data_IF_909789001181
#
_entry.id   IF_909789001181
#
_cell.length_a   1.000
_cell.length_b   1.000
_cell.length_c   1.000
_cell.angle_alpha   90.00
_cell.angle_beta   90.00
_cell.angle_gamma   90.00
#
_symmetry.space_group_name_H-M   'P 1'
#
loop_
_entity.id
_entity.type
_entity.pdbx_description
1 polymer ?
#
# COMPACT_ATOMS: atom_id res chain seq x y z
N UNK A 1 3.03 -14.00 -6.32
CA UNK A 1 4.45 -13.59 -6.72
C UNK A 1 4.46 -12.94 -4.81
N UNK A 2 3.73 -11.80 -4.64
CA UNK A 2 3.93 -10.55 -3.80
C UNK A 2 3.42 -11.53 -2.35
N UNK A 3 2.43 -12.33 -2.05
CA UNK A 3 2.13 -13.07 -0.83
C UNK A 3 3.54 -13.58 -0.29
N UNK A 4 4.45 -14.17 -1.43
CA UNK A 4 5.35 -14.85 -0.71
C UNK A 4 6.63 -14.09 -0.61
N UNK A 5 6.48 -12.56 -0.29
CA UNK A 5 7.30 -11.76 0.40
C UNK A 5 7.20 -11.13 1.81
N UNK A 6 5.79 -11.08 1.90
CA UNK A 6 5.44 -11.13 3.63
C UNK A 6 5.16 -12.20 3.89
N UNK A 7 5.41 -13.87 3.05
CA UNK A 7 5.44 -14.95 3.78
C UNK A 7 4.22 -15.28 4.13
N UNK A 8 3.09 -15.00 3.42
CA UNK A 8 1.48 -15.39 3.72
C UNK A 8 1.33 -17.03 3.22
N UNK A 9 2.75 -17.39 2.40
CA UNK A 9 2.81 -18.47 1.58
C UNK A 9 4.19 -18.76 1.47
N UNK A 10 4.74 -20.40 1.72
CA UNK A 10 6.29 -20.56 1.13
C UNK A 10 5.94 -21.58 -0.31
N UNK A 11 7.55 -21.22 -1.11
CA UNK A 11 7.50 -22.25 -1.88
C UNK A 11 7.86 -23.00 -2.55
N UNK A 12 7.46 -23.90 -2.91
CA UNK A 12 7.45 -25.49 -3.46
C UNK A 12 9.14 -25.64 -3.14
N UNK A 13 9.54 -24.79 -4.45
CA UNK A 13 11.25 -25.08 -4.72
C UNK A 13 11.40 -23.51 -4.87
N UNK A 14 13.06 -23.50 -4.88
CA UNK A 14 13.54 -21.88 -4.94
C UNK A 14 13.61 -21.38 -3.49
N UNK A 15 13.30 -20.67 -4.02
CA UNK A 15 13.90 -19.53 -2.81
C UNK A 15 13.42 -17.89 -2.58
N UNK A 16 12.87 -17.09 -1.54
CA UNK A 16 12.50 -15.64 -2.02
C UNK A 16 13.49 -14.91 -0.80
N UNK A 17 14.30 -14.33 -1.77
CA UNK A 17 15.57 -13.52 -0.89
C UNK A 17 14.84 -11.71 -1.16
N UNK A 18 14.63 -11.27 0.67
CA UNK A 18 14.54 -10.26 0.78
C UNK A 18 15.67 -9.50 1.86
N UNK A 19 16.09 -8.50 1.24
CA UNK A 19 17.41 -7.58 2.45
C UNK A 19 18.84 -8.52 2.35
N UNK A 20 18.75 -9.43 1.49
CA UNK A 20 19.73 -10.55 1.40
C UNK A 20 19.67 -11.57 1.96
N UNK A 21 18.58 -11.94 2.14
CA UNK A 21 18.27 -13.13 3.36
C UNK A 21 16.77 -14.04 2.78
N UNK A 22 16.89 -15.54 3.08
CA UNK A 22 15.87 -15.88 2.56
C UNK A 22 14.57 -15.63 3.68
N UNK A 23 13.50 -15.64 2.96
CA UNK A 23 12.35 -14.86 3.96
C UNK A 23 12.15 -16.06 5.09
N UNK A 24 12.29 -17.46 5.13
CA UNK A 24 12.15 -18.36 6.10
C UNK A 24 13.18 -18.13 7.20
N UNK A 25 14.50 -17.74 6.90
CA UNK A 25 15.31 -17.10 7.98
C UNK A 25 14.89 -16.09 9.09
N UNK A 26 14.09 -15.46 8.38
CA UNK A 26 13.31 -14.20 9.07
C UNK A 26 12.49 -14.63 10.53
N UNK A 27 12.56 -14.07 11.77
CA UNK A 27 11.04 -14.26 12.54
C UNK A 27 9.82 -13.66 11.60
N UNK A 28 8.82 -14.02 12.25
CA UNK A 28 7.45 -13.64 11.06
C UNK A 28 7.27 -11.93 11.25
N UNK A 29 7.16 -12.30 12.51
CA UNK A 29 7.05 -10.87 13.17
C UNK A 29 8.06 -9.71 12.64
N UNK A 30 9.15 -10.31 12.65
CA UNK A 30 9.50 -8.68 12.21
C UNK A 30 9.67 -8.60 10.93
N UNK A 31 9.81 -9.26 9.81
CA UNK A 31 9.23 -9.68 8.68
C UNK A 31 8.17 -8.59 8.27
N UNK A 32 7.13 -9.52 8.61
CA UNK A 32 5.90 -8.92 8.63
C UNK A 32 5.36 -7.46 9.25
N UNK A 33 6.84 -6.79 10.13
CA UNK A 33 6.56 -5.41 10.57
C UNK A 33 7.21 -4.37 9.57
N UNK A 34 7.95 -4.98 8.69
CA UNK A 34 8.79 -4.64 7.52
C UNK A 34 8.15 -4.53 5.93
N UNK A 35 7.05 -5.19 6.03
CA UNK A 35 6.48 -5.12 5.09
C UNK A 35 5.13 -4.78 5.03
N UNK A 36 4.54 -3.82 3.82
CA UNK A 36 2.80 -3.34 4.21
C UNK A 36 2.42 -3.61 2.80
N UNK A 37 1.60 -4.01 2.98
CA UNK A 37 0.74 -4.68 2.23
C UNK A 37 -0.92 -3.90 2.10
N UNK A 38 -1.00 -3.05 0.61
CA UNK A 38 -2.68 -2.65 0.42
C UNK A 38 -3.00 -3.54 -0.62
N UNK A 39 -4.06 -4.45 -0.27
CA UNK A 39 -4.85 -5.51 -1.14
C UNK A 39 -5.75 -4.79 -2.23
N UNK A 40 -5.79 -5.45 -3.34
CA UNK A 40 -7.18 -4.65 -4.67
C UNK A 40 -8.28 -4.58 -3.42
N UNK A 41 -8.97 -5.69 -2.57
CA UNK A 41 -10.17 -5.64 -1.90
C UNK A 41 -9.55 -4.92 0.08
N UNK A 42 -10.00 -3.92 -0.59
CA UNK A 42 -9.99 -3.20 0.73
C UNK A 42 -10.63 -2.85 1.93
N UNK A 43 -10.33 -3.41 3.41
CA UNK A 43 -11.03 -3.83 4.14
C UNK A 43 -11.07 -2.50 5.65
N UNK A 44 -12.26 -1.85 6.10
CA UNK A 44 -12.20 -0.85 7.20
C UNK A 44 -13.00 -1.76 8.31
N UNK A 45 -12.40 -1.61 9.24
CA UNK A 45 -13.42 -1.99 10.50
C UNK A 45 -14.54 -1.19 10.68
N UNK A 46 -15.24 -1.33 11.56
CA UNK A 46 -16.15 -0.11 12.74
C UNK A 46 -15.61 0.45 13.48
N UNK A 47 -15.53 1.67 13.90
CA UNK A 47 -14.63 2.43 14.13
C UNK A 47 -14.82 3.67 13.73
N UNK A 48 -13.84 4.33 14.19
CA UNK A 48 -13.01 6.10 13.76
C UNK A 48 -12.80 6.10 12.52
N UNK A 49 -12.43 7.11 11.93
CA UNK A 49 -11.34 6.98 11.31
C UNK A 49 -9.99 7.20 11.74
N UNK A 50 -9.61 7.50 12.64
CA UNK A 50 -8.58 7.40 13.77
C UNK A 50 -8.05 6.17 13.78
N UNK A 51 -8.94 5.38 14.73
CA UNK A 51 -9.24 3.73 15.11
C UNK A 51 -8.72 3.09 13.66
N UNK A 52 -9.34 3.18 12.53
CA UNK A 52 -9.10 2.38 11.44
C UNK A 52 -7.82 2.85 11.24
N UNK A 53 -6.96 3.77 10.92
CA UNK A 53 -5.52 4.13 10.89
C UNK A 53 -4.65 3.61 11.82
N UNK A 54 -4.88 3.71 13.09
CA UNK A 54 -3.99 2.99 14.05
C UNK A 54 -4.09 1.63 14.22
N UNK A 55 -4.77 1.22 13.31
CA UNK A 55 -4.49 -0.61 12.25
C UNK A 55 -2.75 -0.78 11.92
N UNK A 56 -2.61 0.30 11.25
CA UNK A 56 -0.98 0.18 11.23
C UNK A 56 -0.07 0.56 11.94
N UNK A 57 -0.23 1.49 12.81
CA UNK A 57 0.49 1.53 14.44
C UNK A 57 -0.28 2.10 15.14
N UNK A 58 -0.29 1.14 16.61
CA UNK A 58 -1.63 1.22 17.44
C UNK A 58 -0.99 2.55 18.33
N UNK A 59 -0.08 3.01 18.44
CA UNK A 59 0.88 3.99 19.11
C UNK A 59 0.55 5.61 18.28
N UNK A 60 0.38 5.51 16.69
CA UNK A 60 0.45 6.65 16.27
C UNK A 60 -0.20 7.91 16.91
N UNK A 61 0.14 9.04 17.04
CA UNK A 61 -0.11 10.34 17.26
C UNK A 61 -1.25 10.32 15.93
N UNK A 62 -2.32 11.58 16.37
CA UNK A 62 -3.33 11.90 15.78
C UNK A 62 -2.73 12.61 14.23
N UNK A 63 -1.50 13.46 14.66
CA UNK A 63 -0.64 13.89 13.66
C UNK A 63 0.10 13.51 12.80
N UNK A 64 0.71 12.27 13.19
CA UNK A 64 0.78 11.05 12.36
C UNK A 64 0.12 10.60 11.05
N UNK A 65 -1.20 10.51 12.00
CA UNK A 65 -2.33 9.93 11.10
C UNK A 65 -2.48 10.46 9.92
N UNK A 66 -3.13 12.34 10.55
CA UNK A 66 -2.49 13.03 9.55
C UNK A 66 -2.22 13.00 8.06
N UNK A 67 -0.36 13.27 8.74
CA UNK A 67 0.26 13.18 7.60
C UNK A 67 0.04 12.01 6.59
N UNK A 68 0.06 10.98 7.17
CA UNK A 68 -0.13 9.96 6.48
C UNK A 68 -1.42 9.99 5.41
N UNK A 69 -2.51 10.65 6.19
CA UNK A 69 -3.26 10.63 5.34
C UNK A 69 -3.45 11.74 4.32
N UNK A 70 -2.39 12.86 4.46
CA UNK A 70 -2.25 13.92 3.53
C UNK A 70 -1.23 13.15 2.41
N UNK A 71 -0.41 12.48 2.17
CA UNK A 71 0.26 11.59 1.57
C UNK A 71 -0.21 10.03 1.24
N UNK A 72 -1.15 10.10 1.26
CA UNK A 72 -2.55 8.95 0.27
C UNK A 72 -3.70 9.82 -0.28
N UNK A 73 -3.56 10.93 -0.12
CA UNK A 73 -4.32 12.39 -0.37
C UNK A 73 -5.68 12.03 -0.23
N UNK A 74 -5.69 11.97 1.47
CA UNK A 74 -7.52 11.26 2.23
C UNK A 74 -7.87 12.26 3.06
N UNK A 75 -7.10 13.43 3.42
CA UNK A 75 -7.06 14.64 4.38
C UNK A 75 -8.11 15.85 3.64
N UNK A 76 -8.09 15.94 2.66
CA UNK A 76 -9.22 16.64 1.72
C UNK A 76 -10.29 16.12 2.27
N UNK A 77 -11.17 15.02 1.64
CA UNK A 77 -12.45 14.24 2.01
C UNK A 77 -12.35 14.45 3.17
N UNK A 78 -11.93 13.89 4.31
CA UNK A 78 -11.69 13.71 5.75
C UNK A 78 -12.36 15.14 6.54
N UNK A 79 -11.50 16.35 5.91
CA UNK A 79 -11.61 17.47 6.65
C UNK A 79 -13.03 17.70 6.22
N UNK A 80 -13.74 17.38 5.10
CA UNK A 80 -15.04 17.41 4.43
C UNK A 80 -16.30 16.82 5.71
N UNK A 81 -15.90 15.94 5.99
CA UNK A 81 -16.80 15.02 6.94
C UNK A 81 -16.94 16.14 7.96
N UNK A 82 -18.52 16.31 9.15
CA UNK A 82 -18.68 16.70 9.97
C UNK A 82 -17.79 16.58 11.44
N UNK A 83 -17.44 15.46 11.61
CA UNK A 83 -16.51 14.92 12.90
C UNK A 83 -15.42 14.11 11.89
N UNK A 84 -14.88 15.17 10.88
CA UNK A 84 -13.54 14.66 10.23
C UNK A 84 -12.68 13.25 10.83
N UNK A 85 -11.92 13.21 11.16
CA UNK A 85 -11.33 12.24 12.04
C UNK A 85 -11.80 11.31 12.57
N UNK A 86 -12.46 11.79 13.71
CA UNK A 86 -13.63 10.56 14.27
C UNK A 86 -14.95 10.80 13.43
N UNK A 87 -15.18 10.75 12.65
CA UNK A 87 -16.03 10.04 11.90
C UNK A 87 -16.18 8.49 12.02
N UNK A 88 -17.53 8.21 11.45
CA UNK A 88 -17.52 6.67 12.12
C UNK A 88 -17.52 5.83 11.03
N UNK A 89 -16.83 4.95 11.17
CA UNK A 89 -16.76 4.43 9.46
C UNK A 89 -17.48 2.91 9.90
N UNK A 90 -18.29 2.55 9.02
CA UNK A 90 -19.55 1.24 9.07
C UNK A 90 -18.96 0.32 8.83
N UNK A 91 -18.95 -1.29 9.02
CA UNK A 91 -17.75 -2.52 8.83
C UNK A 91 -17.94 -2.53 7.23
N UNK A 92 -16.75 -3.22 7.20
CA UNK A 92 -16.72 -2.84 5.64
C UNK A 92 -16.25 -1.68 4.63
N UNK A 93 -16.75 -0.39 5.96
CA UNK A 93 -16.54 0.66 4.88
C UNK A 93 -17.72 1.14 4.04
N UNK A 94 -18.96 0.59 4.58
CA UNK A 94 -20.18 0.74 3.34
C UNK A 94 -20.23 2.01 3.30
N UNK A 95 -20.26 3.14 4.09
CA UNK A 95 -20.30 4.78 4.13
C UNK A 95 -19.46 5.38 3.35
N UNK A 96 -18.65 5.03 3.16
CA UNK A 96 -17.37 5.59 2.15
C UNK A 96 -17.60 4.93 0.96
N UNK A 97 -17.05 5.81 -0.38
CA UNK A 97 -16.59 5.43 -1.44
C UNK A 97 -15.41 4.34 -1.71
N UNK A 98 -15.46 3.58 -2.50
CA UNK A 98 -14.13 2.79 -3.19
C UNK A 98 -12.70 3.70 -2.72
N UNK A 99 -12.88 4.82 -3.78
CA UNK A 99 -11.56 5.55 -3.75
C UNK A 99 -11.33 5.84 -2.25
N UNK A 100 -11.82 6.54 -1.14
CA UNK A 100 -11.81 6.68 0.16
C UNK A 100 -11.36 5.73 0.84
N UNK A 101 -12.08 4.85 0.59
CA UNK A 101 -11.89 3.28 1.24
C UNK A 101 -10.22 2.86 0.79
N UNK A 102 -9.93 2.90 -0.32
CA UNK A 102 -8.74 2.48 -0.92
C UNK A 102 -7.81 3.55 -0.93
N UNK A 103 -7.39 4.60 0.13
CA UNK A 103 -6.63 6.00 0.28
C UNK A 103 -6.61 5.94 1.44
N UNK A 104 -7.74 5.43 2.53
CA UNK A 104 -7.53 5.46 3.80
C UNK A 104 -6.76 4.12 4.48
N UNK A 105 -6.37 2.85 3.62
CA UNK A 105 -6.14 1.52 3.56
C UNK A 105 -4.53 2.12 3.13
N UNK A 106 -3.83 2.83 2.12
CA UNK A 106 -2.98 3.40 1.85
C UNK A 106 -2.83 4.17 3.33
N UNK A 107 -3.00 5.10 3.82
CA UNK A 107 -2.63 5.80 4.75
C UNK A 107 -2.30 4.77 5.97
N UNK A 108 -3.24 4.01 6.11
CA UNK A 108 -2.74 3.11 7.24
C UNK A 108 -2.08 2.50 7.02
N UNK A 109 -1.41 1.11 5.85
CA UNK A 109 -0.06 1.30 5.29
C UNK A 109 0.98 1.94 5.91
N UNK A 110 0.96 3.07 5.50
CA UNK A 110 2.11 4.19 5.56
C UNK A 110 2.57 4.24 6.94
N UNK A 111 1.75 3.99 8.04
CA UNK A 111 1.82 4.48 9.07
C UNK A 111 2.43 3.29 9.81
N UNK A 112 2.72 2.13 9.47
CA UNK A 112 3.35 0.82 9.24
C UNK A 112 4.72 1.45 9.33
N UNK A 113 5.10 2.35 8.75
CA UNK A 113 6.99 2.94 8.08
C UNK A 113 7.80 1.43 7.18
N UNK A 114 7.02 1.01 6.63
CA UNK A 114 7.39 -0.04 6.03
C UNK A 114 8.70 0.09 5.63
N UNK A 115 9.61 -1.20 5.35
CA UNK A 115 11.08 -1.32 4.38
C UNK A 115 10.43 -1.38 2.83
N UNK A 116 9.24 -1.93 3.19
CA UNK A 116 8.49 -2.60 1.40
C UNK A 116 7.36 -2.64 1.08
N UNK A 117 6.65 -1.52 0.74
CA UNK A 117 5.32 -1.08 0.45
C UNK A 117 4.81 -1.90 -0.83
N UNK A 118 3.94 -2.99 -0.89
CA UNK A 118 3.13 -3.44 -1.95
C UNK A 118 1.89 -2.81 -1.96
N UNK A 119 1.39 -2.21 -2.98
CA UNK A 119 0.35 -1.70 -3.61
C UNK A 119 -0.10 -2.89 -5.08
N UNK A 120 -1.42 -3.75 -4.11
CA UNK A 120 -2.64 -4.69 -5.64
C UNK A 120 -2.82 -4.12 -5.83
N UNK A 121 -2.84 -3.42 -7.13
CA UNK A 121 -4.18 -2.68 -7.51
C UNK A 121 -5.07 -1.72 -7.06
N UNK A 122 -4.00 -1.01 -5.77
CA UNK A 122 -4.74 -0.29 -4.86
C UNK A 122 -5.34 0.72 -5.42
N UNK A 123 -5.38 1.03 -6.49
CA UNK A 123 -5.43 2.50 -6.87
C UNK A 123 -6.85 2.34 -8.13
N UNK A 124 -6.59 1.37 -8.33
CA UNK A 124 -7.69 0.75 -9.12
C UNK A 124 -9.25 1.62 -9.13
N UNK A 125 -10.00 2.23 -7.81
CA UNK A 125 -11.07 2.63 -7.73
C UNK A 125 -10.69 3.91 -7.60
N UNK A 126 -9.66 4.31 -7.84
CA UNK A 126 -9.44 6.20 -6.86
C UNK A 126 -8.52 6.61 -8.72
N UNK A 127 -8.96 8.39 -9.19
CA UNK A 127 -8.87 8.38 -10.54
C UNK A 127 -7.47 8.73 -10.69
N UNK A 128 -7.12 9.08 -12.11
CA UNK A 128 -5.98 8.91 -12.68
C UNK A 128 -5.00 10.06 -11.97
N UNK A 129 -5.55 11.34 -11.98
CA UNK A 129 -4.80 12.25 -11.69
C UNK A 129 -4.64 12.37 -10.08
N UNK A 130 -5.72 11.55 -8.81
CA UNK A 130 -5.10 10.98 -7.63
C UNK A 130 -4.42 9.99 -7.31
N UNK A 131 -4.23 9.02 -8.30
CA UNK A 131 -3.17 8.05 -8.40
C UNK A 131 -1.80 8.47 -8.78
N UNK A 132 -1.87 9.51 -9.57
CA UNK A 132 -0.40 10.13 -9.93
C UNK A 132 -0.04 11.17 -8.70
N UNK A 133 -0.89 11.44 -7.94
CA UNK A 133 -0.44 12.63 -6.82
C UNK A 133 0.26 11.44 -5.47
N UNK A 134 -0.64 10.07 -5.40
CA UNK A 134 0.14 9.59 -4.44
C UNK A 134 1.33 9.12 -4.75
N UNK A 135 1.52 8.37 -6.07
CA UNK A 135 2.74 8.17 -6.42
C UNK A 135 3.47 9.13 -6.12
N UNK A 136 3.79 10.29 -6.73
CA UNK A 136 4.78 11.12 -6.70
C UNK A 136 4.64 11.87 -5.01
N UNK A 137 3.83 11.90 -4.29
CA UNK A 137 3.77 11.67 -2.84
C UNK A 137 4.78 10.44 -1.95
N UNK A 138 4.38 9.18 -2.49
CA UNK A 138 5.15 8.52 -1.90
C UNK A 138 6.66 8.34 -2.34
N UNK A 139 6.90 8.31 -3.67
CA UNK A 139 8.47 8.96 -4.20
C UNK A 139 9.08 9.95 -3.43
N UNK A 140 8.77 10.94 -3.24
CA UNK A 140 9.14 12.37 -2.22
C UNK A 140 9.33 11.85 -0.82
N UNK A 141 8.45 11.36 -0.44
CA UNK A 141 8.09 10.83 1.15
C UNK A 141 9.44 10.18 1.86
N UNK A 142 8.95 8.83 0.81
CA UNK A 142 9.40 8.03 1.63
C UNK A 142 10.64 6.77 0.63
N UNK A 143 11.77 7.26 0.23
CA UNK A 143 12.60 7.50 -1.17
C UNK A 143 12.98 5.92 -0.57
N UNK A 144 13.43 5.92 0.65
CA UNK A 144 13.94 4.98 1.10
C UNK A 144 13.06 3.47 1.04
N UNK A 145 12.43 3.38 1.20
CA UNK A 145 10.98 2.40 0.89
C UNK A 145 11.24 1.92 -0.33
N UNK A 146 11.12 0.62 -0.56
CA UNK A 146 10.98 -0.28 -1.77
C UNK A 146 9.56 -0.33 -2.35
N UNK A 147 9.22 -0.02 -3.52
CA UNK A 147 7.88 0.49 -4.10
C UNK A 147 7.40 -0.96 -4.73
N UNK A 148 6.44 -1.73 -4.82
CA UNK A 148 5.99 -2.80 -5.69
C UNK A 148 5.05 -2.44 -5.87
N UNK A 149 4.33 -2.50 -6.95
CA UNK A 149 3.39 -1.91 -7.57
C UNK A 149 2.40 -2.52 -8.75
N UNK A 150 1.64 -2.80 -8.37
CA UNK A 150 0.63 -4.04 -9.30
C UNK A 150 -0.29 -3.90 -9.90
N UNK A 151 0.10 -2.79 -11.43
CA UNK A 151 -1.20 -2.54 -11.83
C UNK A 151 -2.00 -2.53 -13.30
N UNK A 152 -2.91 -2.65 -13.43
CA UNK A 152 -3.46 -3.44 -14.83
C UNK A 152 -3.03 -1.75 -15.74
N UNK A 153 -2.85 -0.79 -15.44
CA UNK A 153 -2.95 0.44 -16.39
C UNK A 153 -1.29 0.70 -16.40
N UNK A 154 -0.90 1.00 -17.62
CA UNK A 154 0.36 0.96 -17.98
C UNK A 154 0.66 2.41 -17.18
N UNK A 155 0.15 2.98 -17.20
CA UNK A 155 0.03 4.52 -16.63
C UNK A 155 0.67 4.85 -15.16
N UNK A 156 0.51 3.67 -14.69
CA UNK A 156 0.54 3.63 -13.14
C UNK A 156 2.07 2.97 -12.78
N UNK A 157 2.74 2.29 -14.10
CA UNK A 157 4.09 2.13 -13.65
C UNK A 157 5.03 2.49 -14.83
N UNK A 158 4.82 3.11 -15.66
CA UNK A 158 5.98 3.93 -16.18
C UNK A 158 6.74 4.84 -15.75
N UNK A 159 6.50 4.98 -14.59
CA UNK A 159 7.59 6.09 -14.01
C UNK A 159 8.48 5.07 -12.94
N UNK A 160 8.01 3.52 -13.44
CA UNK A 160 9.08 3.09 -11.98
C UNK A 160 10.67 2.80 -12.71
N UNK A 161 11.27 2.23 -11.43
CA UNK A 161 12.57 2.30 -11.55
C UNK A 161 13.16 0.81 -12.41
N UNK A 162 12.14 -0.07 -12.26
CA UNK A 162 12.04 -1.93 -13.41
C UNK A 162 10.70 -1.88 -13.34
N UNK A 163 9.89 -2.19 -14.63
CA UNK A 163 9.26 -3.12 -14.51
C UNK A 163 9.60 -4.34 -15.12
N UNK A 164 8.37 -5.31 -14.18
CA UNK A 164 8.01 -6.93 -14.25
C UNK A 164 6.96 -7.45 -15.44
N UNK A 165 7.21 -7.29 -16.75
CA UNK A 165 6.52 -8.13 -17.10
C UNK A 165 6.21 -9.61 -17.26
N UNK A 166 5.05 -9.83 -16.44
CA UNK A 166 4.33 -11.62 -16.09
C UNK A 166 3.74 -11.93 -17.50
N UNK A 167 3.96 -13.34 -17.82
CA UNK A 167 2.73 -14.14 -18.80
C UNK A 167 3.34 -15.46 -18.46
N UNK A 168 2.21 -15.94 -18.05
CA UNK A 168 1.70 -17.24 -17.53
C UNK A 168 2.71 -17.65 -16.35
N UNK A 169 2.98 -16.98 -15.41
CA UNK A 169 3.25 -16.90 -14.26
C UNK A 169 5.03 -17.04 -14.38
N UNK A 170 5.26 -16.71 -15.45
CA UNK A 170 6.63 -16.66 -15.80
C UNK A 170 7.13 -15.06 -16.01
N UNK A 171 8.28 -14.51 -16.02
CA UNK A 171 8.86 -13.56 -15.84
C UNK A 171 9.30 -13.50 -18.07
N UNK A 172 8.58 -12.67 -18.80
CA UNK A 172 8.20 -12.15 -19.71
C UNK A 172 9.59 -11.18 -20.14
N UNK A 173 9.33 -10.16 -19.15
CA UNK A 173 10.29 -8.93 -19.38
C UNK A 173 10.79 -8.14 -18.51
N UNK A 174 12.11 -7.73 -17.92
CA UNK A 174 12.21 -7.04 -17.05
C UNK A 174 13.22 -5.94 -17.09
N UNK A 175 12.65 -4.86 -17.12
CA UNK A 175 13.82 -3.47 -17.49
C UNK A 175 12.79 -2.16 -17.04
N UNK A 176 13.44 -1.40 -17.60
CA UNK A 176 12.82 0.32 -18.00
C UNK A 176 11.73 0.54 -18.52
N UNK A 177 10.57 1.35 -18.41
CA UNK A 177 9.51 1.02 -19.83
C UNK A 177 10.26 1.73 -21.06
N UNK A 178 11.48 2.22 -21.04
CA UNK A 178 11.91 2.69 -22.66
C UNK A 178 12.34 1.48 -23.05
N UNK A 179 12.44 0.26 -22.38
CA UNK A 179 13.25 -1.09 -23.29
C UNK A 179 12.43 -1.96 -23.10
N UNK A 180 11.53 -1.81 -22.52
CA UNK A 180 9.85 -3.14 -22.56
C UNK A 180 8.95 -2.36 -23.77
#
# INVERSE_FOLDING_TARGET
LVNLISRLYDTDTGSVIVGGHDVREYDMDTLRNKVAVVLQQNVLFSGTILENLRWGDKNATTDECIEACKMACADDFIESFPDKYNTYIEQGGTNVSGGQKQRLCIARALLKKPRILILDDSTSAVDTATDSKIRAALAKTIPGTTKLIIAQRISSVMDADRIIVMNDGKVDGFDTHENL
#
